data_IF_998189778160
#
_entry.id   IF_998189778160
#
_cell.length_a   1.000
_cell.length_b   1.000
_cell.length_c   1.000
_cell.angle_alpha   90.00
_cell.angle_beta   90.00
_cell.angle_gamma   90.00
#
_symmetry.space_group_name_H-M   'P 1'
#
loop_
_entity.id
_entity.type
_entity.pdbx_description
1 polymer ?
#
# COMPACT_ATOMS: atom_id res chain seq x y z
N UNK A 1 1.40 -30.55 5.68
CA UNK A 1 0.52 -29.71 6.55
C UNK A 1 -0.12 -28.49 5.99
N UNK A 2 0.40 -27.21 5.68
CA UNK A 2 -0.74 -25.85 5.15
C UNK A 2 -1.35 -26.85 3.78
N UNK A 3 -1.03 -27.12 2.96
CA UNK A 3 -1.63 -27.26 1.72
C UNK A 3 -3.16 -28.39 2.00
N UNK A 4 -2.28 -29.54 2.93
CA UNK A 4 -3.78 -30.66 3.08
C UNK A 4 -4.37 -29.76 4.20
N UNK A 5 -4.26 -28.84 4.89
CA UNK A 5 -5.11 -27.88 6.14
C UNK A 5 -6.47 -27.11 4.88
N UNK A 6 -5.45 -26.67 4.00
CA UNK A 6 -6.54 -25.70 2.77
C UNK A 6 -7.19 -26.72 1.86
N UNK A 7 -6.85 -27.83 1.61
CA UNK A 7 -7.65 -28.88 1.08
C UNK A 7 -9.00 -29.64 1.64
N UNK A 8 -8.95 -29.38 3.17
CA UNK A 8 -9.79 -29.70 4.33
C UNK A 8 -11.05 -28.57 4.17
N UNK A 9 -10.87 -27.61 3.69
CA UNK A 9 -11.07 -26.27 4.64
C UNK A 9 -11.56 -25.30 2.48
N UNK A 10 -11.17 -26.37 1.31
CA UNK A 10 -11.86 -26.01 -0.12
C UNK A 10 -13.03 -25.02 -0.17
N UNK A 11 -14.11 -25.50 1.10
CA UNK A 11 -15.01 -25.35 0.76
C UNK A 11 -15.71 -23.94 1.54
N UNK A 12 -14.78 -23.20 2.20
CA UNK A 12 -14.44 -21.47 2.98
C UNK A 12 -13.17 -20.84 2.38
N UNK A 13 -12.63 -21.28 1.49
CA UNK A 13 -11.35 -20.97 1.16
C UNK A 13 -10.87 -21.21 -0.34
N UNK A 14 -11.02 -20.35 -1.41
CA UNK A 14 -10.42 -20.59 -2.63
C UNK A 14 -8.61 -20.46 -2.72
N UNK A 15 -8.43 -21.85 -2.87
CA UNK A 15 -7.09 -22.00 -3.61
C UNK A 15 -7.14 -21.23 -4.71
N UNK A 16 -6.24 -21.34 -5.54
CA UNK A 16 -5.88 -20.98 -7.24
C UNK A 16 -4.34 -21.29 -7.30
N UNK A 17 -4.31 -22.25 -8.10
CA UNK A 17 -2.31 -22.84 -8.27
C UNK A 17 -2.00 -21.97 -9.14
N UNK A 18 -1.17 -21.69 -9.61
CA UNK A 18 -0.06 -20.87 -10.46
C UNK A 18 1.16 -22.07 -10.81
N UNK A 19 1.48 -21.63 -12.13
CA UNK A 19 2.42 -22.48 -13.06
C UNK A 19 3.86 -21.39 -12.35
N UNK A 20 4.16 -20.43 -11.54
CA UNK A 20 5.04 -19.69 -11.44
C UNK A 20 4.55 -18.90 -10.14
N UNK A 21 5.57 -18.89 -8.90
CA UNK A 21 5.68 -18.35 -8.22
C UNK A 21 5.46 -16.70 -8.05
N UNK A 22 6.44 -16.22 -9.08
CA UNK A 22 5.84 -15.03 -9.68
C UNK A 22 4.57 -14.00 -9.90
N UNK A 23 3.70 -15.34 -10.59
CA UNK A 23 2.23 -15.16 -11.09
C UNK A 23 1.06 -15.40 -9.79
N UNK A 24 1.86 -16.25 -8.61
CA UNK A 24 1.13 -16.39 -7.32
C UNK A 24 1.18 -14.77 -7.00
N UNK A 25 2.39 -14.65 -6.62
CA UNK A 25 2.72 -13.43 -5.80
C UNK A 25 1.97 -12.02 -6.32
N UNK A 26 1.95 -11.70 -8.05
CA UNK A 26 1.46 -11.08 -7.97
C UNK A 26 -0.03 -11.02 -8.31
N UNK A 27 -0.57 -12.04 -8.42
CA UNK A 27 -2.16 -12.30 -8.21
C UNK A 27 -2.28 -11.96 -6.75
N UNK A 28 -1.57 -11.84 -5.90
CA UNK A 28 -2.34 -11.18 -4.57
C UNK A 28 -1.90 -10.45 -4.28
N UNK A 29 -1.08 -9.93 -4.76
CA UNK A 29 -0.89 -8.34 -5.34
C UNK A 29 -2.28 -7.45 -5.21
N UNK A 30 -2.25 -7.62 -6.83
CA UNK A 30 -3.23 -7.44 -7.76
C UNK A 30 -4.88 -7.17 -6.80
N UNK A 31 -5.30 -8.38 -5.87
CA UNK A 31 -6.00 -8.99 -5.41
C UNK A 31 -6.40 -7.72 -4.35
N UNK A 32 -4.99 -7.61 -3.57
CA UNK A 32 -4.82 -6.06 -2.62
C UNK A 32 -4.70 -5.05 -3.12
N UNK A 33 -4.36 -4.85 -4.23
CA UNK A 33 -4.52 -3.57 -5.04
C UNK A 33 -5.82 -3.03 -5.17
N UNK A 34 -7.11 -4.33 -5.45
CA UNK A 34 -8.50 -3.87 -6.41
C UNK A 34 -9.27 -4.04 -5.03
N UNK A 35 -8.99 -4.92 -3.67
CA UNK A 35 -9.98 -5.04 -2.95
C UNK A 35 -9.53 -4.33 -1.55
N UNK A 36 -8.41 -3.33 -1.46
CA UNK A 36 -7.91 -3.23 -0.09
C UNK A 36 -7.87 -4.06 1.29
N UNK A 37 -7.82 -5.40 0.74
CA UNK A 37 -7.78 -6.78 1.76
C UNK A 37 -6.42 -7.70 0.66
N UNK A 38 -5.81 -7.97 2.28
CA UNK A 38 -4.32 -8.61 1.76
C UNK A 38 -4.77 -9.69 0.87
N UNK A 39 -4.13 -9.85 -0.72
CA UNK A 39 -4.01 -11.05 -0.75
C UNK A 39 -2.66 -11.97 -0.24
N UNK A 40 -3.15 -13.13 -0.49
CA UNK A 40 -2.14 -14.17 0.64
C UNK A 40 -1.66 -15.16 -0.88
N UNK A 41 -0.39 -15.19 -0.63
CA UNK A 41 0.50 -16.19 -1.90
C UNK A 41 1.21 -17.43 -0.92
N UNK A 42 1.11 -18.46 -1.31
CA UNK A 42 2.15 -19.44 -0.22
C UNK A 42 3.15 -20.09 -1.41
N UNK A 43 4.13 -20.19 -0.97
CA UNK A 43 5.31 -20.42 -1.65
C UNK A 43 6.35 -21.55 -0.86
N UNK A 44 7.56 -22.59 -1.82
CA UNK A 44 7.85 -23.39 -1.21
C UNK A 44 9.06 -22.12 -0.59
N UNK A 45 10.37 -22.99 -0.23
CA UNK A 45 11.62 -22.36 0.32
C UNK A 45 12.58 -21.92 -0.79
N UNK A 46 13.63 -21.00 -1.06
CA UNK A 46 14.96 -21.20 -1.75
C UNK A 46 14.57 -20.60 -2.70
N UNK A 47 14.30 -20.95 -3.83
CA UNK A 47 13.83 -20.51 -5.66
C UNK A 47 12.40 -20.10 -5.56
N UNK A 48 11.38 -20.71 -4.99
CA UNK A 48 10.16 -20.22 -4.81
C UNK A 48 9.76 -18.44 -4.27
N UNK A 49 10.17 -18.50 -2.65
CA UNK A 49 10.27 -17.34 -2.71
C UNK A 49 11.11 -16.30 -3.07
N UNK A 50 12.34 -16.65 -3.88
CA UNK A 50 13.04 -15.64 -4.89
C UNK A 50 12.14 -15.39 -6.10
N UNK A 51 11.54 -15.87 -6.50
CA UNK A 51 10.32 -16.30 -7.40
C UNK A 51 9.18 -15.15 -7.05
N UNK A 52 8.54 -15.50 -6.14
CA UNK A 52 8.27 -14.39 -5.39
C UNK A 52 8.57 -12.53 -5.26
N UNK A 53 10.07 -13.11 -4.72
CA UNK A 53 9.82 -11.50 -4.42
C UNK A 53 9.53 -10.10 -5.03
N UNK A 54 9.06 -10.53 -6.58
CA UNK A 54 8.55 -9.46 -7.41
C UNK A 54 7.45 -9.02 -7.25
N UNK A 55 6.95 -9.54 -6.58
CA UNK A 55 5.00 -9.38 -6.38
C UNK A 55 4.88 -8.82 -4.89
N UNK A 56 6.16 -9.10 -4.13
CA UNK A 56 6.61 -8.50 -2.82
C UNK A 56 6.83 -6.82 -2.60
N UNK A 57 8.17 -7.03 -3.98
CA UNK A 57 8.43 -5.73 -4.40
C UNK A 57 7.54 -4.79 -4.88
N UNK A 58 6.95 -5.16 -6.15
CA UNK A 58 5.19 -4.13 -6.36
C UNK A 58 4.55 -4.13 -5.59
N UNK A 59 4.53 -4.80 -4.27
CA UNK A 59 3.09 -4.61 -2.65
C UNK A 59 3.86 -3.45 -2.28
N UNK A 60 5.06 -3.55 -2.80
CA UNK A 60 5.52 -2.73 -1.29
C UNK A 60 5.78 -1.03 -2.08
N UNK A 61 5.81 -0.94 -3.49
CA UNK A 61 6.16 0.32 -3.64
C UNK A 61 5.19 0.77 -3.83
N UNK A 62 3.68 0.08 -4.42
CA UNK A 62 2.58 0.38 -4.68
C UNK A 62 1.86 0.66 -3.50
N UNK A 63 2.39 0.21 -2.02
CA UNK A 63 1.26 0.75 -1.13
C UNK A 63 0.33 -0.52 -0.93
N UNK A 64 0.65 -1.59 -1.50
CA UNK A 64 -0.76 -2.48 -1.59
C UNK A 64 -0.63 -3.65 -0.39
N UNK A 65 -1.57 -4.72 0.49
CA UNK A 65 -1.49 -5.07 1.39
C UNK A 65 -1.64 -6.21 0.60
N UNK A 66 -0.22 -7.43 1.26
CA UNK A 66 -0.12 -8.97 0.68
C UNK A 66 0.02 -9.23 2.23
N UNK A 67 0.25 -10.69 2.37
CA UNK A 67 0.59 -11.83 2.98
C UNK A 67 1.81 -12.66 2.11
N UNK A 68 2.61 -12.87 2.02
CA UNK A 68 3.33 -14.00 1.49
C UNK A 68 3.90 -14.98 2.52
N UNK A 69 3.35 -16.18 2.34
CA UNK A 69 3.35 -17.56 3.52
C UNK A 69 4.51 -18.30 2.44
N UNK A 70 5.72 -18.40 3.15
CA UNK A 70 7.55 -19.15 2.55
C UNK A 70 7.44 -20.01 3.51
N UNK A 71 7.32 -21.08 2.84
CA UNK A 71 8.14 -22.47 3.53
C UNK A 71 9.47 -22.77 4.32
N UNK A 72 9.94 -23.15 4.71
CA UNK A 72 11.47 -22.45 5.33
C UNK A 72 12.19 -23.89 4.88
N UNK A 73 13.30 -24.64 5.47
CA UNK A 73 13.83 -25.60 5.88
C UNK A 73 13.39 -26.21 7.47
N UNK A 74 13.43 -27.63 7.85
CA UNK A 74 13.50 -27.54 9.31
C UNK A 74 14.53 -26.78 10.42
N UNK A 75 13.87 -27.13 11.34
CA UNK A 75 14.78 -25.71 12.47
C UNK A 75 16.09 -26.37 13.07
N UNK A 76 16.44 -27.41 12.79
CA UNK A 76 17.61 -28.67 12.97
C UNK A 76 18.28 -28.79 12.41
N UNK A 77 18.44 -27.80 11.27
CA UNK A 77 19.59 -27.92 9.58
C UNK A 77 19.34 -26.51 9.67
N UNK A 78 19.03 -25.56 9.95
CA UNK A 78 18.71 -24.16 9.46
C UNK A 78 20.52 -23.50 10.52
N UNK A 79 20.94 -22.91 9.50
CA UNK A 79 22.59 -22.37 9.62
C UNK A 79 23.73 -23.28 9.46
N UNK A 80 23.15 -24.53 8.42
CA UNK A 80 24.21 -25.55 7.61
C UNK A 80 24.07 -25.38 6.56
N UNK A 81 23.50 -24.25 5.78
CA UNK A 81 23.36 -24.18 4.20
C UNK A 81 22.79 -25.74 3.44
N UNK A 82 21.39 -25.85 4.39
CA UNK A 82 20.56 -26.34 4.27
C UNK A 82 19.98 -26.07 2.61
N UNK A 83 19.27 -27.33 2.37
CA UNK A 83 19.12 -27.28 0.77
C UNK A 83 17.97 -26.64 0.78
N UNK A 84 18.26 -25.46 -0.20
CA UNK A 84 17.51 -24.33 -0.86
C UNK A 84 17.49 -22.97 0.55
N UNK A 85 17.95 -23.32 1.74
CA UNK A 85 17.60 -22.19 3.08
C UNK A 85 17.94 -21.00 2.31
N UNK A 86 17.63 -20.01 2.67
CA UNK A 86 17.55 -18.99 2.58
C UNK A 86 17.49 -17.79 3.74
N UNK A 87 18.36 -16.91 4.12
CA UNK A 87 18.09 -15.76 5.29
C UNK A 87 16.75 -14.46 4.54
N UNK A 88 15.36 -15.43 4.66
CA UNK A 88 14.58 -14.59 4.79
C UNK A 88 14.41 -13.08 5.24
N UNK A 89 14.59 -13.20 6.73
CA UNK A 89 14.58 -11.44 7.04
C UNK A 89 15.51 -10.74 6.69
N UNK A 90 17.09 -11.16 6.03
CA UNK A 90 17.60 -10.33 5.41
C UNK A 90 16.82 -10.15 3.92
N UNK A 91 16.71 -10.97 3.61
CA UNK A 91 16.08 -10.74 1.58
C UNK A 91 14.47 -10.20 1.67
N UNK A 92 13.67 -10.45 2.31
CA UNK A 92 12.41 -9.90 2.08
C UNK A 92 12.20 -8.47 3.20
N UNK A 93 13.54 -7.84 3.91
CA UNK A 93 13.43 -7.32 5.35
C UNK A 93 13.13 -5.68 4.31
N UNK A 94 13.75 -5.05 3.26
CA UNK A 94 13.88 -3.73 2.66
C UNK A 94 13.14 -3.82 1.78
N UNK A 95 11.98 -4.80 1.14
CA UNK A 95 11.25 -4.99 0.41
C UNK A 95 9.86 -5.14 1.60
N UNK A 96 9.73 -5.26 2.36
CA UNK A 96 7.97 -5.70 3.58
C UNK A 96 8.34 -4.98 4.51
N UNK A 97 6.87 -4.80 5.12
CA UNK A 97 6.76 -4.21 6.59
C UNK A 97 6.94 -4.55 7.11
N UNK A 98 6.88 -6.42 7.44
CA UNK A 98 7.26 -7.14 8.44
C UNK A 98 7.44 -8.51 7.86
N UNK A 99 8.88 -9.47 8.47
CA UNK A 99 8.64 -10.67 8.05
C UNK A 99 9.31 -11.56 9.62
N UNK A 100 8.31 -12.54 9.31
CA UNK A 100 8.84 -13.26 10.75
C UNK A 100 8.26 -14.35 10.17
N UNK A 101 9.48 -15.08 11.33
CA UNK A 101 9.99 -17.20 10.84
C UNK A 101 8.71 -17.76 12.53
N UNK A 102 7.93 -18.58 12.07
CA UNK A 102 6.91 -19.22 13.01
C UNK A 102 7.45 -20.22 13.44
N UNK A 103 7.84 -19.71 14.65
CA UNK A 103 9.12 -21.06 15.38
C UNK A 103 7.86 -22.33 16.12
N UNK A 104 6.60 -21.70 16.34
CA UNK A 104 5.68 -22.21 17.50
C UNK A 104 4.73 -22.69 17.05
N UNK A 105 3.69 -23.29 16.65
CA UNK A 105 2.74 -23.52 15.79
C UNK A 105 1.70 -23.28 16.91
N UNK A 106 1.53 -22.88 18.06
CA UNK A 106 0.93 -22.63 19.09
C UNK A 106 0.67 -20.88 18.81
N UNK A 107 1.70 -20.34 18.08
CA UNK A 107 1.68 -18.88 18.02
C UNK A 107 1.03 -18.48 16.59
N UNK A 108 0.99 -19.46 15.88
CA UNK A 108 0.59 -19.18 14.21
C UNK A 108 -0.64 -18.41 14.49
N UNK A 109 -1.99 -18.33 15.13
CA UNK A 109 -3.37 -17.35 14.93
C UNK A 109 -2.82 -15.90 15.35
N UNK A 110 -1.41 -16.07 16.18
CA UNK A 110 -1.01 -14.43 16.86
C UNK A 110 -0.23 -13.99 15.68
N UNK A 111 0.61 -14.56 14.94
CA UNK A 111 1.32 -13.96 13.53
C UNK A 111 0.58 -14.18 12.53
N UNK A 112 -0.39 -14.44 12.16
CA UNK A 112 -1.59 -14.36 11.29
C UNK A 112 -2.43 -13.04 11.09
N UNK A 113 -2.67 -12.83 12.68
CA UNK A 113 -3.98 -11.64 12.94
C UNK A 113 -2.59 -10.72 12.95
N UNK A 114 -1.41 -10.65 13.51
CA UNK A 114 -0.80 -9.16 13.15
C UNK A 114 -0.15 -9.39 11.45
N UNK A 115 -0.20 -10.47 10.75
CA UNK A 115 0.51 -10.02 9.67
C UNK A 115 -1.37 -9.56 9.03
N UNK A 116 -1.86 -9.51 9.04
CA UNK A 116 -3.23 -8.90 8.76
C UNK A 116 -3.07 -7.76 9.11
N UNK A 117 -3.08 -6.93 10.22
CA UNK A 117 -3.08 -5.63 10.29
C UNK A 117 -2.24 -5.37 10.06
N UNK A 118 -0.55 -5.33 10.09
CA UNK A 118 0.15 -4.94 9.88
C UNK A 118 0.08 -4.94 8.24
N UNK A 119 -0.65 -5.53 7.36
CA UNK A 119 -0.20 -5.56 6.48
C UNK A 119 -1.24 -4.58 5.39
N UNK A 120 -2.70 -3.81 6.45
CA UNK A 120 -3.71 -2.99 6.04
C UNK A 120 -3.45 -1.89 7.06
N UNK A 121 -2.56 -1.61 7.94
CA UNK A 121 -2.53 -0.69 9.10
C UNK A 121 -1.40 0.98 8.30
N UNK A 122 -1.77 1.96 8.98
CA UNK A 122 -0.96 3.05 8.19
C UNK A 122 -0.69 2.81 6.67
N UNK A 123 0.89 2.86 5.95
CA UNK A 123 0.72 2.92 4.87
C UNK A 123 0.59 1.31 4.28
N UNK A 124 -0.36 0.73 3.78
CA UNK A 124 -0.25 -0.70 3.78
C UNK A 124 0.63 -1.18 3.08
N UNK A 125 1.24 -2.93 2.89
CA UNK A 125 2.20 -3.11 2.11
C UNK A 125 2.41 -4.97 2.26
N UNK A 126 3.40 -5.25 1.98
CA UNK A 126 3.48 -6.75 2.37
C UNK A 126 4.13 -7.29 3.23
N UNK A 127 3.69 -7.90 4.23
CA UNK A 127 4.26 -9.21 5.00
C UNK A 127 4.73 -10.25 4.50
N UNK A 128 5.89 -11.08 5.14
CA UNK A 128 6.14 -11.85 4.90
C UNK A 128 6.48 -12.78 6.25
N UNK A 129 5.80 -14.52 6.03
CA UNK A 129 5.68 -15.26 7.08
C UNK A 129 6.21 -16.21 6.82
N UNK A 130 7.43 -16.81 7.35
CA UNK A 130 8.22 -17.90 6.99
C UNK A 130 7.80 -19.35 8.05
N UNK A 131 7.70 -20.43 7.49
CA UNK A 131 6.94 -21.51 8.31
C UNK A 131 7.87 -22.78 7.79
N UNK A 132 8.93 -23.10 9.25
CA UNK A 132 9.94 -24.42 9.13
C UNK A 132 9.01 -25.50 8.77
N UNK A 133 9.40 -26.54 7.92
CA UNK A 133 8.78 -27.74 7.56
C UNK A 133 7.94 -28.79 9.01
N UNK A 134 9.52 -28.68 9.67
CA UNK A 134 9.01 -29.21 10.92
C UNK A 134 8.08 -29.10 12.18
N UNK A 135 7.92 -27.44 11.99
CA UNK A 135 6.82 -26.73 12.73
C UNK A 135 5.74 -27.28 12.11
N UNK A 136 5.95 -27.14 10.83
CA UNK A 136 4.18 -27.83 10.24
C UNK A 136 3.39 -29.14 10.16
N UNK A 137 4.41 -29.99 10.97
CA UNK A 137 3.52 -31.03 10.92
C UNK A 137 3.30 -31.40 12.70
N UNK A 138 3.61 -30.08 13.66
CA UNK A 138 3.37 -30.30 14.60
C UNK A 138 1.93 -30.41 15.32
N UNK A 139 1.39 -31.05 16.27
CA UNK A 139 0.04 -30.87 16.73
C UNK A 139 0.19 -30.31 17.57
N UNK A 140 -1.03 -29.06 17.89
CA UNK A 140 -1.64 -27.92 19.28
C UNK A 140 -2.63 -27.74 19.42
N UNK A 141 -3.36 -27.41 20.65
CA UNK A 141 -4.27 -27.23 20.85
C UNK A 141 -4.48 -25.61 21.17
N UNK A 142 -5.01 -25.08 20.33
CA UNK A 142 -4.82 -23.14 20.52
C UNK A 142 -5.79 -22.62 20.02
N UNK A 143 -6.98 -21.64 20.89
CA UNK A 143 -8.03 -21.05 20.87
C UNK A 143 -7.55 -19.65 19.60
N UNK A 144 -8.05 -19.79 18.58
CA UNK A 144 -7.97 -18.83 17.43
C UNK A 144 -8.82 -17.67 18.12
N UNK A 145 -7.98 -16.63 18.32
CA UNK A 145 -8.66 -15.27 19.26
C UNK A 145 -10.05 -14.53 17.41
N UNK A 146 -10.52 -14.28 18.22
CA UNK A 146 -11.28 -12.98 16.83
C UNK A 146 -11.11 -11.95 16.59
N UNK A 147 -10.77 -11.90 15.63
CA UNK A 147 -10.86 -10.27 14.86
C UNK A 147 -11.35 -8.98 15.68
N UNK A 148 -10.40 -8.20 16.13
CA UNK A 148 -11.35 -6.60 16.38
C UNK A 148 -10.84 -5.83 15.38
N UNK A 149 -12.33 -5.52 14.79
CA UNK A 149 -11.99 -3.83 14.34
C UNK A 149 -11.22 -2.92 14.52
N UNK A 150 -10.80 -2.28 13.45
CA UNK A 150 -9.81 -1.11 14.35
C UNK A 150 -10.45 0.07 13.74
N UNK A 151 -11.16 0.92 14.75
CA UNK A 151 -11.54 2.09 14.64
C UNK A 151 -10.36 3.22 14.11
N UNK A 152 -11.15 4.20 13.06
CA UNK A 152 -9.90 4.64 12.21
C UNK A 152 -10.20 6.01 12.53
N UNK A 153 -9.22 6.77 13.21
CA UNK A 153 -9.09 8.11 13.31
C UNK A 153 -10.04 9.04 12.70
N UNK A 154 -10.49 10.20 12.74
CA UNK A 154 -11.23 11.33 11.46
C UNK A 154 -10.16 12.11 11.76
N UNK A 155 -9.95 13.01 10.31
CA UNK A 155 -9.59 14.32 10.21
C UNK A 155 -10.27 15.45 10.92
N UNK A 156 -8.84 15.88 11.79
CA UNK A 156 -9.33 16.95 12.28
C UNK A 156 -9.54 17.90 11.92
N UNK A 157 -10.75 18.84 12.94
CA UNK A 157 -11.19 19.97 12.34
C UNK A 157 -10.34 20.99 12.05
N UNK A 158 -9.36 21.40 12.34
CA UNK A 158 -8.14 21.93 12.19
C UNK A 158 -7.68 21.77 10.77
N UNK A 159 -7.45 20.33 10.56
CA UNK A 159 -7.13 20.15 9.19
C UNK A 159 -7.80 20.04 7.84
N UNK A 160 -9.23 20.27 8.70
CA UNK A 160 -10.44 20.70 7.36
C UNK A 160 -10.02 22.21 6.92
N UNK A 161 -10.14 23.03 8.54
CA UNK A 161 -9.96 24.68 8.45
C UNK A 161 -8.81 24.97 7.59
N UNK A 162 -7.78 24.74 7.34
CA UNK A 162 -6.41 24.68 6.74
C UNK A 162 -6.65 24.36 5.52
N UNK A 163 -7.29 22.94 5.31
CA UNK A 163 -7.74 22.88 3.60
C UNK A 163 -8.27 24.08 2.92
N UNK A 164 -9.57 24.25 3.81
CA UNK A 164 -10.83 25.34 3.08
C UNK A 164 -10.18 26.61 3.58
N UNK A 165 -9.35 27.52 4.32
CA UNK A 165 -8.61 28.87 4.17
C UNK A 165 -7.46 28.59 2.83
N UNK A 166 -7.02 27.75 2.55
CA UNK A 166 -5.89 27.76 1.60
C UNK A 166 -6.97 27.52 0.29
N UNK A 167 -7.75 26.68 0.13
CA UNK A 167 -8.12 26.86 -1.26
C UNK A 167 -9.24 28.39 -1.60
N UNK A 168 -10.09 28.87 -0.68
CA UNK A 168 -10.35 30.23 -0.74
C UNK A 168 -9.33 31.43 -1.18
N UNK A 169 -8.27 31.12 -0.53
CA UNK A 169 -7.52 31.98 -1.09
C UNK A 169 -6.33 31.72 -2.71
N UNK A 170 -6.79 30.60 -2.71
CA UNK A 170 -6.22 29.97 -4.14
C UNK A 170 -6.68 30.22 -5.54
N UNK A 171 -5.59 31.06 -6.72
CA UNK A 171 -6.61 31.12 -7.57
C UNK A 171 -6.35 30.06 -9.02
N UNK A 172 -5.33 29.31 -8.38
CA UNK A 172 -5.28 28.09 -9.52
C UNK A 172 -4.73 26.70 -8.51
N UNK A 173 -5.37 26.34 -7.88
CA UNK A 173 -5.50 25.58 -6.78
C UNK A 173 -5.48 23.92 -7.71
N UNK A 174 -4.52 23.11 -7.43
CA UNK A 174 -4.87 21.70 -8.34
C UNK A 174 -4.40 20.11 -7.43
N UNK A 175 -5.07 19.09 -7.11
CA UNK A 175 -4.95 18.64 -6.66
C UNK A 175 -4.37 17.01 -7.16
N UNK A 176 -3.42 16.75 -6.83
CA UNK A 176 -2.65 15.38 -6.61
C UNK A 176 -3.26 14.11 -6.16
N UNK A 177 -3.92 13.09 -6.44
CA UNK A 177 -4.44 11.96 -5.84
C UNK A 177 -4.03 10.92 -6.23
N UNK A 178 -3.50 9.88 -5.36
CA UNK A 178 -2.80 8.48 -4.96
C UNK A 178 -2.72 7.64 -4.11
N UNK A 179 -1.97 6.90 -3.75
CA UNK A 179 -1.73 6.12 -3.07
C UNK A 179 -3.03 5.09 -2.98
N UNK A 180 -3.17 4.53 -1.62
CA UNK A 180 -3.82 3.71 -0.77
C UNK A 180 -5.05 3.87 -0.09
N UNK A 181 -6.05 3.50 0.37
CA UNK A 181 -6.75 3.46 0.87
C UNK A 181 -8.44 4.19 0.74
N UNK A 182 -8.49 4.59 -0.79
CA UNK A 182 -9.38 4.75 -1.73
C UNK A 182 -10.51 3.57 -2.04
N UNK A 183 -11.74 4.12 -0.94
CA UNK A 183 -12.87 3.13 -1.20
C UNK A 183 -14.09 3.80 -2.47
N UNK A 184 -14.99 2.97 -3.05
CA UNK A 184 -16.03 3.48 -3.64
C UNK A 184 -16.71 5.14 -3.01
N UNK A 185 -16.85 4.63 -1.59
CA UNK A 185 -17.30 5.99 -0.91
C UNK A 185 -17.03 7.53 -1.05
N UNK A 186 -15.26 6.94 -0.53
CA UNK A 186 -14.40 7.98 -0.74
C UNK A 186 -14.43 8.38 -2.16
N UNK A 187 -13.88 8.61 -3.34
CA UNK A 187 -14.13 8.30 -4.97
C UNK A 187 -15.41 9.36 -4.69
N UNK A 188 -16.60 8.62 -4.53
CA UNK A 188 -17.75 9.70 -4.59
C UNK A 188 -17.78 11.23 -4.15
N UNK A 189 -17.19 10.91 -2.96
CA UNK A 189 -16.95 12.09 -1.62
C UNK A 189 -16.06 13.13 -2.64
N UNK A 190 -15.24 12.80 -3.01
CA UNK A 190 -14.44 13.51 -3.43
C UNK A 190 -14.79 13.45 -4.89
N UNK A 191 -15.05 13.37 -5.99
CA UNK A 191 -15.76 13.60 -6.81
C UNK A 191 -16.67 14.70 -6.87
N UNK A 192 -17.32 14.45 -6.21
CA UNK A 192 -18.82 15.49 -5.61
C UNK A 192 -18.07 17.25 -5.24
N UNK A 193 -16.82 17.00 -4.75
CA UNK A 193 -16.72 17.78 -4.01
C UNK A 193 -15.20 18.75 -5.23
N UNK A 194 -14.73 17.72 -6.05
CA UNK A 194 -14.04 18.53 -6.97
C UNK A 194 -15.13 19.25 -8.47
N UNK A 195 -16.25 18.49 -8.47
CA UNK A 195 -17.18 19.00 -9.58
C UNK A 195 -18.08 20.58 -9.06
N UNK A 196 -18.23 20.58 -7.27
CA UNK A 196 -18.72 21.31 -7.08
C UNK A 196 -18.17 23.06 -6.95
N UNK A 197 -16.52 22.95 -7.06
CA UNK A 197 -15.44 23.50 -6.71
C UNK A 197 -14.82 23.53 -8.18
N UNK A 198 -15.32 22.61 -9.32
CA UNK A 198 -14.21 23.04 -10.49
C UNK A 198 -12.59 23.10 -10.14
N UNK A 199 -12.37 22.10 -9.34
CA UNK A 199 -10.95 21.88 -9.34
C UNK A 199 -10.20 21.04 -9.85
N UNK A 200 -9.45 21.35 -10.33
CA UNK A 200 -8.44 20.02 -11.39
C UNK A 200 -7.87 19.30 -10.87
N UNK A 201 -7.58 18.35 -11.35
CA UNK A 201 -7.23 16.85 -10.81
C UNK A 201 -6.41 16.18 -11.86
N UNK A 202 -5.67 15.72 -11.01
CA UNK A 202 -4.25 14.78 -11.61
C UNK A 202 -4.07 13.22 -10.51
N UNK A 203 -3.80 12.48 -11.52
CA UNK A 203 -3.84 11.08 -10.69
C UNK A 203 -2.09 10.78 -10.53
N UNK A 204 -1.30 10.22 -9.37
CA UNK A 204 -0.14 9.77 -9.53
C UNK A 204 0.34 8.42 -10.43
N UNK A 205 1.23 8.29 -10.33
CA UNK A 205 1.90 7.00 -10.96
C UNK A 205 1.54 5.89 -10.69
N UNK A 206 0.66 5.07 -11.40
CA UNK A 206 0.01 3.56 -11.30
C UNK A 206 -1.45 3.81 -10.52
N UNK A 207 -2.14 4.79 -10.56
CA UNK A 207 -3.17 5.15 -10.17
C UNK A 207 -4.18 5.90 -10.93
N UNK A 208 -4.04 5.84 -12.07
CA UNK A 208 -5.06 6.33 -12.99
C UNK A 208 -6.45 5.68 -13.20
N UNK A 209 -6.98 4.70 -12.37
CA UNK A 209 -8.17 4.33 -11.65
C UNK A 209 -8.87 4.94 -10.86
N UNK A 210 -8.13 5.47 -10.26
CA UNK A 210 -9.36 6.72 -9.32
C UNK A 210 -9.74 7.98 -9.60
N UNK A 211 -10.06 8.27 -10.74
CA UNK A 211 -10.58 9.24 -10.99
C UNK A 211 -11.14 9.26 -12.79
N UNK A 212 -12.38 9.25 -13.04
CA UNK A 212 -12.63 9.64 -14.71
C UNK A 212 -11.85 10.44 -15.64
N UNK A 213 -11.39 10.08 -16.24
CA UNK A 213 -10.76 10.17 -17.72
C UNK A 213 -11.53 11.21 -18.51
N UNK A 214 -12.26 11.11 -18.45
CA UNK A 214 -13.37 11.64 -19.36
C UNK A 214 -14.32 12.99 -18.38
N UNK A 215 -14.09 13.33 -17.23
CA UNK A 215 -14.47 14.33 -16.44
C UNK A 215 -13.51 15.77 -16.93
N UNK A 216 -14.38 16.98 -17.20
CA UNK A 216 -13.65 18.07 -17.10
C UNK A 216 -12.87 18.69 -16.64
N UNK A 217 -12.67 17.80 -15.19
CA UNK A 217 -11.71 18.52 -14.23
C UNK A 217 -10.56 17.70 -14.04
N UNK A 218 -10.25 16.46 -14.83
CA UNK A 218 -9.48 15.49 -15.15
C UNK A 218 -8.18 16.16 -15.48
N UNK A 219 -7.08 16.58 -15.58
CA UNK A 219 -5.78 17.61 -15.72
C UNK A 219 -4.75 16.48 -16.53
N UNK A 220 -4.67 15.25 -16.30
CA UNK A 220 -4.21 14.04 -16.76
C UNK A 220 -3.47 13.40 -16.00
N UNK A 221 -2.99 12.25 -16.03
CA UNK A 221 -1.89 11.15 -15.07
C UNK A 221 -0.21 12.17 -15.15
N UNK A 222 -0.01 11.64 -14.14
CA UNK A 222 1.79 11.04 -13.89
C UNK A 222 1.67 9.72 -13.96
N UNK A 223 3.44 9.36 -14.62
CA UNK A 223 3.71 8.42 -15.54
C UNK A 223 4.93 8.25 -16.12
N UNK A 224 5.34 7.53 -16.86
CA UNK A 224 6.44 7.67 -17.65
C UNK A 224 6.67 7.84 -18.89
N UNK A 225 5.17 8.38 -18.77
CA UNK A 225 5.32 9.97 -20.49
C UNK A 225 4.15 10.65 -19.85
N UNK A 226 4.59 12.16 -19.07
CA UNK A 226 3.93 13.05 -18.84
C UNK A 226 3.15 14.38 -20.16
N UNK A 227 2.10 14.56 -20.14
CA UNK A 227 2.05 15.87 -21.11
C UNK A 227 2.43 17.04 -20.43
N UNK A 228 3.03 17.89 -21.65
CA UNK A 228 4.01 19.13 -21.26
C UNK A 228 2.57 20.29 -20.87
N UNK A 229 1.34 19.76 -21.02
CA UNK A 229 0.54 20.73 -20.04
C UNK A 229 0.30 20.36 -18.68
N UNK A 230 0.07 19.37 -18.52
CA UNK A 230 0.31 19.11 -16.99
C UNK A 230 1.58 19.63 -16.42
N UNK A 231 2.65 19.12 -16.99
CA UNK A 231 3.86 19.77 -16.56
C UNK A 231 3.73 21.43 -16.28
N UNK A 232 3.03 21.87 -17.06
CA UNK A 232 2.51 23.67 -17.07
C UNK A 232 1.55 23.68 -16.00
N UNK A 233 0.89 23.22 -15.84
CA UNK A 233 -0.45 23.08 -14.61
C UNK A 233 0.24 22.87 -13.17
N UNK A 234 0.92 21.85 -13.30
CA UNK A 234 1.53 22.02 -12.05
C UNK A 234 3.01 23.11 -11.75
N UNK A 235 3.15 23.74 -12.69
CA UNK A 235 4.70 24.64 -12.65
C UNK A 235 3.23 26.26 -12.16
N UNK A 236 2.58 26.73 -12.52
CA UNK A 236 1.68 27.51 -12.48
C UNK A 236 0.89 27.58 -11.88
N UNK A 237 0.49 26.19 -10.64
CA UNK A 237 -0.57 25.81 -9.51
C UNK A 237 -0.21 27.20 -8.47
N UNK A 238 -0.83 27.56 -7.73
CA UNK A 238 -0.37 28.41 -6.44
C UNK A 238 -0.45 27.92 -5.47
N UNK A 239 -1.45 26.45 -5.57
CA UNK A 239 -2.02 25.94 -4.20
C UNK A 239 -1.67 24.13 -4.97
N UNK A 240 -1.37 23.46 -4.31
CA UNK A 240 -1.15 21.75 -4.78
C UNK A 240 -1.68 21.30 -3.47
N UNK A 241 -2.75 20.47 -3.70
CA UNK A 241 -2.65 19.44 -2.48
C UNK A 241 -2.57 17.73 -3.18
N UNK A 242 -1.92 17.63 -2.05
CA UNK A 242 -1.48 16.31 -2.29
C UNK A 242 -2.30 15.04 -1.56
N UNK A 243 -2.86 14.51 -2.35
CA UNK A 243 -4.14 13.55 -0.95
C UNK A 243 -3.46 11.73 -1.70
N UNK A 244 -3.00 11.57 -0.52
CA UNK A 244 -2.60 9.95 -0.49
C UNK A 244 -1.13 10.04 -1.12
N UNK A 245 -1.10 10.50 -2.34
CA UNK A 245 0.19 10.32 -2.90
C UNK A 245 1.59 10.69 -2.26
N UNK A 246 2.53 9.60 -2.76
CA UNK A 246 4.39 9.49 -2.04
C UNK A 246 5.02 11.02 -2.75
N UNK A 247 4.12 11.12 -3.83
CA UNK A 247 5.49 12.30 -4.69
C UNK A 247 7.11 11.58 -4.92
N UNK A 248 6.68 10.17 -5.27
CA UNK A 248 8.20 9.34 -5.81
C UNK A 248 9.07 9.93 -7.26
N UNK A 249 9.96 9.48 -7.36
CA UNK A 249 10.63 9.53 -8.73
C UNK A 249 9.51 9.83 -9.97
N UNK A 250 9.11 8.50 -10.04
CA UNK A 250 8.00 8.53 -11.62
C UNK A 250 6.53 9.27 -10.94
N UNK A 251 6.23 9.82 -10.33
CA UNK A 251 5.42 10.78 -10.11
C UNK A 251 5.77 11.84 -10.42
N UNK A 252 7.35 12.61 -10.34
CA UNK A 252 7.61 13.86 -10.27
C UNK A 252 8.74 14.17 -11.36
N UNK A 253 8.62 13.32 -12.25
CA UNK A 253 9.63 12.82 -13.13
C UNK A 253 11.00 12.99 -12.91
N UNK A 254 11.63 12.44 -11.65
CA UNK A 254 12.96 12.46 -11.43
C UNK A 254 12.93 13.98 -10.44
N UNK A 255 12.14 14.36 -9.99
CA UNK A 255 12.19 15.53 -8.78
C UNK A 255 12.12 16.78 -9.81
N UNK A 256 12.39 16.49 -10.72
CA UNK A 256 12.15 17.60 -11.54
C UNK A 256 10.60 19.04 -11.63
N UNK A 257 9.30 18.26 -12.02
CA UNK A 257 8.19 18.94 -12.23
C UNK A 257 7.86 19.52 -10.71
N UNK A 258 8.06 19.25 -9.24
CA UNK A 258 8.44 19.60 -8.03
C UNK A 258 9.96 19.22 -7.81
N UNK A 259 10.56 20.26 -7.26
CA UNK A 259 11.60 19.83 -7.09
C UNK A 259 11.96 20.04 -5.73
N UNK A 260 12.61 19.29 -4.67
CA UNK A 260 13.07 19.39 -3.46
C UNK A 260 13.62 20.67 -2.64
N UNK A 261 14.24 21.26 -3.70
CA UNK A 261 15.30 22.22 -3.56
C UNK A 261 14.45 23.44 -3.57
N UNK A 262 13.72 23.87 -4.35
CA UNK A 262 12.51 24.83 -4.54
C UNK A 262 11.97 24.95 -2.75
N UNK A 263 12.00 26.31 -2.40
CA UNK A 263 10.84 26.63 -1.78
C UNK A 263 9.47 26.25 -1.83
N UNK A 264 8.79 25.11 -0.83
CA UNK A 264 7.96 24.79 -1.23
C UNK A 264 6.67 25.52 -1.42
N UNK A 265 6.06 25.30 -2.71
CA UNK A 265 4.61 26.30 -3.18
C UNK A 265 4.13 25.41 -1.99
N UNK A 266 2.88 26.59 -2.07
CA UNK A 266 1.78 26.20 -1.23
C UNK A 266 1.32 24.68 -1.30
N UNK A 267 2.20 24.29 -0.64
CA UNK A 267 1.70 22.09 -0.50
C UNK A 267 1.07 22.24 0.66
N UNK A 268 -0.24 20.92 0.62
CA UNK A 268 -1.04 20.70 1.23
C UNK A 268 -0.17 19.02 1.22
N UNK A 269 0.47 18.38 2.38
CA UNK A 269 0.33 17.13 1.57
C UNK A 269 -0.70 16.38 2.92
N UNK A 270 -1.10 15.61 2.61
CA UNK A 270 -2.52 14.59 3.42
C UNK A 270 -1.93 12.87 3.23
N UNK A 271 -0.93 12.46 3.88
CA UNK A 271 -0.97 10.84 3.96
C UNK A 271 -1.05 10.42 5.35
N UNK A 272 -1.93 8.88 5.09
CA UNK A 272 -2.00 8.01 6.17
C UNK A 272 -0.64 7.75 7.38
N UNK A 273 0.30 7.65 6.32
CA UNK A 273 1.96 7.50 7.29
C UNK A 273 2.67 8.98 7.46
N UNK A 274 2.95 8.98 8.34
CA UNK A 274 3.38 10.08 9.58
C UNK A 274 5.01 10.01 8.73
N UNK A 275 5.45 8.88 8.55
CA UNK A 275 6.76 8.89 7.60
C UNK A 275 7.00 9.02 6.29
N UNK A 276 5.77 9.11 5.66
CA UNK A 276 6.17 9.96 4.34
C UNK A 276 6.28 11.17 4.23
N UNK A 277 5.05 12.18 5.09
CA UNK A 277 5.34 13.62 6.05
C UNK A 277 6.57 14.15 5.68
N UNK A 278 7.07 14.97 4.82
CA UNK A 278 8.29 15.75 5.68
C UNK A 278 9.56 15.02 4.58
N UNK A 279 9.44 14.04 3.76
CA UNK A 279 10.51 12.94 3.91
C UNK A 279 11.21 13.20 2.57
N UNK A 280 10.67 14.02 1.54
CA UNK A 280 11.55 14.60 0.36
C UNK A 280 11.31 15.92 0.02
N UNK A 281 9.74 16.48 0.42
CA UNK A 281 9.36 17.44 -0.06
C UNK A 281 8.87 18.24 1.29
N UNK A 282 9.11 19.28 2.39
CA UNK A 282 8.76 19.75 3.35
C UNK A 282 7.61 20.68 2.75
N UNK A 283 6.55 20.34 2.45
CA UNK A 283 4.87 20.68 2.21
C UNK A 283 5.12 21.86 3.50
N UNK A 284 4.04 23.25 2.93
CA UNK A 284 3.94 23.84 3.78
C UNK A 284 2.83 23.35 5.04
N UNK A 285 2.15 22.56 4.64
CA UNK A 285 1.36 21.97 5.57
C UNK A 285 1.05 20.07 5.59
N UNK A 286 1.18 19.47 6.63
CA UNK A 286 1.36 18.15 6.55
C UNK A 286 -0.14 17.78 7.38
N UNK A 287 -0.49 17.16 6.63
CA UNK A 287 -2.13 16.51 7.59
C UNK A 287 -1.67 15.21 7.71
N UNK A 288 -1.73 14.41 9.00
CA UNK A 288 -1.66 12.70 8.88
C UNK A 288 -3.25 11.85 9.24
N UNK A 289 -3.44 11.93 7.98
CA UNK A 289 -4.79 11.20 8.25
C UNK A 289 -5.03 10.37 6.86
N UNK A 290 -6.14 9.34 6.79
CA UNK A 290 -6.08 8.61 5.53
C UNK A 290 -6.75 9.58 4.74
N UNK A 291 -7.07 8.86 3.42
CA UNK A 291 -7.68 9.38 2.17
C UNK A 291 -8.96 9.31 2.19
N UNK A 292 -10.03 8.00 2.63
CA UNK A 292 -11.41 8.01 3.21
C UNK A 292 -11.74 9.23 4.26
N UNK A 293 -10.60 8.87 5.01
CA UNK A 293 -11.08 10.13 6.37
C UNK A 293 -11.09 11.36 6.26
N UNK A 294 -10.28 12.20 5.02
CA UNK A 294 -10.07 13.03 4.69
C UNK A 294 -11.23 13.47 2.92
N UNK A 295 -11.84 12.02 2.70
CA UNK A 295 -12.48 12.66 1.19
C UNK A 295 -14.20 12.78 1.95
N UNK A 296 -14.22 11.82 3.45
CA UNK A 296 -15.54 12.26 4.19
C UNK A 296 -15.56 13.73 4.65
N UNK A 297 -14.64 14.26 5.41
CA UNK A 297 -15.18 16.10 5.64
C UNK A 297 -15.46 17.04 4.36
N UNK A 298 -14.48 16.96 3.44
CA UNK A 298 -14.11 17.61 2.44
C UNK A 298 -15.59 17.58 1.52
#
# INVERSE_FOLDING_TARGET
GALDALFDKKKSIKVINARHEAGAANMAESYGKMTGKPGIALVTRGPGACHASVGVHIAYQDSTPMILIVGDVSRDVRDREAFQEVDFKSFFGPISKWVAIINDPARVPEYMNRAFSLATSGRPGPVVLVTPEDMLTQITKVKIPSFSPIIKSEMSSMGLNVIVEKLENAKKPLFIIGGSGWTNNSISSFNKFISENNIPVTTSFRRQDLFDHKDENFAGSFGTSVSPKLVSSVASSDLVIVLGARLGEMTTQGYTIISPQDKPKNMIHIHVDPNELNKVYNAEVCINTGVEECCMKL
#
